data_IF_595350431785
#
_entry.id   IF_595350431785
#
_cell.length_a   1.000
_cell.length_b   1.000
_cell.length_c   1.000
_cell.angle_alpha   90.00
_cell.angle_beta   90.00
_cell.angle_gamma   90.00
#
_symmetry.space_group_name_H-M   'P 1'
#
loop_
_entity.id
_entity.type
_entity.pdbx_description
1 polymer ?
#
# COMPACT_ATOMS: atom_id res chain seq x y z
N UNK A 1 -5.77 -4.79 8.00
CA UNK A 1 -6.41 -4.65 6.48
C UNK A 1 -7.95 -3.71 7.28
N UNK A 2 -8.04 -2.33 6.89
CA UNK A 2 -8.93 -1.60 7.37
C UNK A 2 -9.04 -0.89 6.43
N UNK A 3 -10.02 -0.44 6.13
CA UNK A 3 -10.54 1.02 5.20
C UNK A 3 -9.31 2.34 5.45
N UNK A 4 -9.02 2.84 6.51
CA UNK A 4 -7.83 3.68 6.81
C UNK A 4 -6.65 3.33 6.69
N UNK A 5 -6.45 1.86 6.09
CA UNK A 5 -4.84 1.48 5.36
C UNK A 5 -4.80 1.78 4.41
N UNK A 6 -5.71 2.22 3.76
CA UNK A 6 -5.52 2.97 2.17
C UNK A 6 -4.87 3.98 2.28
N UNK A 7 -4.12 4.21 2.10
CA UNK A 7 -2.73 5.16 1.36
C UNK A 7 -3.46 6.07 0.70
N UNK A 8 -3.49 7.46 0.74
CA UNK A 8 -3.74 8.60 -0.59
C UNK A 8 -3.24 8.41 -1.42
N UNK A 9 -1.98 7.30 -1.59
CA UNK A 9 -1.63 7.29 -3.12
C UNK A 9 -2.17 5.89 -3.60
N UNK A 10 -3.27 5.37 -3.01
CA UNK A 10 -3.97 4.26 -3.36
C UNK A 10 -3.17 2.65 -3.21
N UNK A 11 -2.05 2.34 -2.10
CA UNK A 11 -1.66 2.01 -1.48
C UNK A 11 -2.15 1.08 -0.15
N UNK A 12 -2.04 -0.41 -0.36
CA UNK A 12 -2.84 -0.42 1.20
C UNK A 12 -1.70 -1.21 2.08
N UNK A 13 -1.34 -0.11 3.29
CA UNK A 13 -0.32 0.02 3.97
C UNK A 13 -0.54 -1.31 5.23
N UNK A 14 -1.49 -1.74 5.15
CA UNK A 14 -1.05 -3.50 6.07
C UNK A 14 -0.34 -4.46 5.42
N UNK A 15 -0.33 -4.30 4.28
CA UNK A 15 0.75 -4.81 3.44
C UNK A 15 2.28 -4.66 3.64
N UNK A 16 2.17 -3.73 3.68
CA UNK A 16 3.74 -3.02 4.29
C UNK A 16 4.50 -3.64 5.54
N UNK A 17 5.89 -3.83 5.11
CA UNK A 17 6.87 -4.61 6.03
C UNK A 17 6.95 -3.21 7.45
N UNK A 18 7.19 -2.32 7.05
CA UNK A 18 6.37 -1.46 7.99
C UNK A 18 5.49 -0.92 9.30
N UNK A 19 4.10 -1.79 8.06
CA UNK A 19 2.99 -1.84 9.04
C UNK A 19 2.74 -3.05 9.69
N UNK A 20 3.12 -4.70 9.17
CA UNK A 20 3.37 -5.81 10.22
C UNK A 20 4.66 -6.14 10.92
N UNK A 21 5.71 -5.37 10.91
CA UNK A 21 6.62 -5.14 11.83
C UNK A 21 6.29 -5.31 13.35
N UNK A 22 6.85 -6.04 14.50
CA UNK A 22 6.78 -5.82 15.47
C UNK A 22 6.96 -4.56 16.63
N UNK A 23 8.10 -4.45 16.33
CA UNK A 23 9.12 -2.87 16.99
C UNK A 23 8.93 -2.08 16.21
N UNK A 24 8.37 -0.87 16.76
CA UNK A 24 8.62 0.46 16.09
C UNK A 24 7.29 0.28 15.06
N UNK A 25 6.17 -0.42 15.07
CA UNK A 25 5.33 -0.64 14.47
C UNK A 25 4.39 0.73 13.01
N UNK A 26 4.66 0.79 12.72
CA UNK A 26 3.78 1.72 11.49
C UNK A 26 2.91 1.71 11.81
N UNK A 27 1.93 2.68 12.07
CA UNK A 27 0.61 2.96 12.09
C UNK A 27 -0.33 3.06 10.26
N UNK A 28 0.31 2.88 9.37
CA UNK A 28 -0.38 3.17 8.17
C UNK A 28 0.29 4.83 7.78
N UNK A 29 0.03 5.16 6.70
CA UNK A 29 0.02 6.43 6.07
C UNK A 29 -1.28 7.76 6.89
N UNK A 30 -2.31 7.27 6.78
CA UNK A 30 -3.49 7.86 7.69
C UNK A 30 -3.22 7.83 9.13
N UNK A 31 -2.55 7.22 10.06
CA UNK A 31 -2.50 6.64 11.35
C UNK A 31 -1.64 8.15 11.71
N UNK A 32 -1.09 8.20 13.39
CA UNK A 32 -0.40 8.80 13.66
C UNK A 32 1.01 8.49 13.41
N UNK A 33 1.92 9.45 13.79
CA UNK A 33 3.29 9.97 12.96
C UNK A 33 4.42 9.04 13.70
N UNK A 34 4.17 8.97 15.12
CA UNK A 34 5.13 9.01 16.13
C UNK A 34 6.18 7.40 15.68
N UNK A 35 5.29 6.42 14.88
CA UNK A 35 6.08 5.19 14.77
C UNK A 35 6.11 5.36 13.31
N UNK A 36 5.88 6.33 12.51
CA UNK A 36 5.79 6.16 10.81
C UNK A 36 7.46 6.90 10.42
N UNK A 37 7.78 5.56 9.23
CA UNK A 37 9.18 5.80 9.30
C UNK A 37 9.87 6.98 8.70
N UNK A 38 10.67 7.64 8.64
CA UNK A 38 11.29 9.35 8.19
C UNK A 38 10.74 9.24 6.85
N UNK A 39 10.89 8.62 5.77
CA UNK A 39 10.17 8.57 4.65
C UNK A 39 8.65 8.08 4.52
N UNK A 40 8.05 7.97 5.17
CA UNK A 40 6.26 8.26 5.39
C UNK A 40 6.06 9.57 5.89
N UNK A 41 7.07 9.82 6.79
CA UNK A 41 6.50 11.38 7.12
C UNK A 41 6.49 12.48 6.44
N UNK A 42 7.55 12.43 5.15
CA UNK A 42 8.26 13.28 4.53
C UNK A 42 7.44 12.96 3.23
N UNK A 43 6.70 12.48 3.22
CA UNK A 43 6.08 11.40 1.78
C UNK A 43 5.30 12.76 0.79
N UNK A 44 6.22 13.02 -0.12
CA UNK A 44 6.11 14.25 -1.25
C UNK A 44 4.19 13.49 -1.44
N UNK A 45 4.04 12.60 -1.75
CA UNK A 45 2.72 12.27 -2.16
C UNK A 45 1.65 12.48 -1.23
N UNK A 46 1.83 12.34 0.14
CA UNK A 46 1.19 12.50 1.52
C UNK A 46 0.72 13.89 1.79
N UNK A 47 1.96 14.77 1.29
CA UNK A 47 2.05 15.98 2.01
C UNK A 47 2.19 16.77 0.56
N UNK A 48 1.55 16.07 -0.04
CA UNK A 48 1.21 17.38 -1.81
C UNK A 48 0.08 18.56 -1.29
N UNK A 49 0.79 19.50 -1.65
CA UNK A 49 -0.11 21.06 -1.72
C UNK A 49 -1.18 20.79 -2.41
N UNK A 50 -1.65 20.00 -3.68
CA UNK A 50 -3.08 19.95 -4.38
C UNK A 50 -3.61 19.04 -3.19
N UNK A 51 -3.29 18.76 -2.08
CA UNK A 51 -4.56 18.29 -1.52
C UNK A 51 -4.89 19.23 -0.36
N UNK A 52 -3.90 20.31 0.14
CA UNK A 52 -4.59 21.68 0.49
C UNK A 52 -4.97 21.07 2.11
N UNK A 53 -4.04 20.32 2.68
CA UNK A 53 -3.76 19.62 4.32
C UNK A 53 -4.66 18.40 4.81
N UNK A 54 -5.52 18.44 3.56
CA UNK A 54 -6.32 16.80 3.73
C UNK A 54 -5.20 15.20 3.23
N UNK A 55 -4.08 15.16 3.67
CA UNK A 55 -3.46 14.27 3.73
C UNK A 55 -4.13 12.84 3.67
N UNK A 56 -4.73 12.63 3.76
CA UNK A 56 -5.99 11.21 3.52
C UNK A 56 -6.46 11.40 2.58
N UNK A 57 -6.83 12.48 1.50
CA UNK A 57 -7.38 12.43 0.41
C UNK A 57 -6.80 11.72 -0.96
N UNK A 58 -7.51 10.43 -1.32
CA UNK A 58 -6.98 9.67 -3.19
C UNK A 58 -6.50 10.83 -3.53
N UNK A 59 -4.98 10.30 -4.00
CA UNK A 59 -4.90 11.06 -5.26
C UNK A 59 -5.45 11.26 -6.27
N UNK A 60 -6.25 9.96 -6.55
CA UNK A 60 -7.46 10.03 -8.04
C UNK A 60 -8.07 10.66 -7.88
N UNK A 61 -8.32 11.63 -6.77
CA UNK A 61 -9.41 12.39 -7.15
C UNK A 61 -8.61 13.86 -7.42
N UNK A 62 -7.35 14.05 -7.52
CA UNK A 62 -6.87 15.22 -8.07
C UNK A 62 -7.12 15.81 -9.49
N UNK A 63 -7.18 16.73 -9.99
CA UNK A 63 -7.38 17.46 -11.19
C UNK A 63 -6.01 16.92 -12.30
N UNK A 64 -4.60 16.59 -11.26
CA UNK A 64 -3.95 16.16 -11.75
C UNK A 64 -3.36 15.37 -11.97
N UNK A 65 -4.28 14.50 -11.65
CA UNK A 65 -3.91 12.88 -11.80
C UNK A 65 -4.26 12.41 -13.11
N UNK A 66 -3.20 11.48 -13.77
CA UNK A 66 -2.32 10.55 -12.91
C UNK A 66 -1.02 11.69 -13.07
N UNK A 67 -0.50 12.16 -11.96
CA UNK A 67 0.61 12.93 -12.00
C UNK A 67 2.13 12.52 -12.22
N UNK A 68 3.25 13.09 -12.10
CA UNK A 68 4.38 12.60 -12.07
C UNK A 68 4.43 11.29 -11.00
N UNK A 69 4.57 11.81 -10.09
CA UNK A 69 5.08 11.24 -8.80
C UNK A 69 3.81 9.74 -8.27
N UNK A 70 2.70 9.44 -8.60
CA UNK A 70 1.75 8.63 -9.16
C UNK A 70 2.20 7.41 -10.13
N UNK A 71 2.84 8.06 -11.20
CA UNK A 71 3.41 7.68 -12.50
C UNK A 71 4.54 6.36 -12.32
N UNK A 72 5.24 7.21 -11.02
CA UNK A 72 6.50 6.93 -10.75
C UNK A 72 6.52 5.92 -9.60
N UNK A 73 5.60 5.78 -9.20
CA UNK A 73 4.91 4.99 -7.55
C UNK A 73 4.50 3.55 -8.32
N UNK A 74 3.33 4.00 -9.54
CA UNK A 74 3.18 3.17 -10.25
C UNK A 74 3.91 1.94 -11.07
N UNK A 75 5.04 2.31 -11.71
CA UNK A 75 6.14 1.97 -12.20
C UNK A 75 7.18 0.82 -11.09
N UNK A 76 7.23 2.13 -10.00
CA UNK A 76 8.17 0.83 -9.03
C UNK A 76 7.16 0.17 -8.20
N UNK A 77 6.17 0.01 -8.02
CA UNK A 77 5.27 -0.90 -6.97
C UNK A 77 4.51 -2.15 -8.08
N UNK A 78 4.34 -1.93 -9.41
CA UNK A 78 4.19 -2.66 -10.40
C UNK A 78 5.60 -3.80 -10.23
N UNK A 79 6.45 -3.27 -10.75
CA UNK A 79 7.62 -4.14 -10.98
C UNK A 79 8.44 -4.24 -9.69
N UNK A 80 7.94 -4.19 -8.53
CA UNK A 80 9.19 -4.99 -7.45
C UNK A 80 8.42 -5.08 -6.49
N UNK A 81 7.08 -5.04 -6.49
CA UNK A 81 5.55 -5.23 -4.91
C UNK A 81 4.90 -6.21 -5.85
N UNK A 82 4.97 -6.25 -7.19
CA UNK A 82 3.58 -6.93 -8.18
C UNK A 82 1.64 -6.18 -7.33
N UNK A 83 2.28 -4.99 -7.22
CA UNK A 83 1.27 -3.95 -6.86
C UNK A 83 0.81 -3.39 -7.60
N UNK A 84 -0.88 -2.77 -8.57
CA UNK A 84 -0.39 -1.88 -9.55
C UNK A 84 -1.70 -1.44 -8.66
N UNK A 85 -1.31 0.17 -8.60
CA UNK A 85 -1.74 1.80 -7.91
C UNK A 85 -3.34 2.01 -8.90
N UNK A 86 -3.03 2.29 -10.45
CA UNK A 86 -4.26 2.29 -10.68
C UNK A 86 -4.95 1.83 -10.77
N UNK A 87 -4.71 0.20 -11.26
CA UNK A 87 -6.05 -0.69 -10.41
C UNK A 87 -6.39 -0.68 -9.11
N UNK A 88 -5.62 -0.36 -8.38
CA UNK A 88 -6.31 0.05 -6.56
C UNK A 88 -7.32 1.06 -6.63
N UNK A 89 -6.82 2.16 -7.61
CA UNK A 89 -7.36 3.52 -7.96
C UNK A 89 -8.85 3.26 -7.98
N UNK A 90 -8.88 2.82 -9.69
CA UNK A 90 -10.29 2.41 -10.43
C UNK A 90 -11.20 1.21 -9.38
N UNK A 91 -10.51 0.47 -8.71
CA UNK A 91 -11.34 -0.70 -7.79
C UNK A 91 -12.02 0.16 -6.70
N UNK A 92 -11.14 1.11 -6.17
CA UNK A 92 -11.76 1.92 -4.87
C UNK A 92 -13.03 2.81 -5.78
N UNK A 93 -12.37 3.37 -6.57
CA UNK A 93 -13.43 3.88 -7.65
C UNK A 93 -15.01 3.44 -7.62
N UNK A 94 -15.05 2.20 -8.10
CA UNK A 94 -16.07 1.90 -8.70
C UNK A 94 -16.68 0.90 -7.94
N UNK A 95 -16.06 0.36 -6.79
CA UNK A 95 -16.82 -0.46 -5.31
C UNK A 95 -16.22 0.27 -4.45
N UNK A 96 -15.91 1.35 -4.09
CA UNK A 96 -15.63 1.55 -2.74
C UNK A 96 -14.46 1.16 -2.11
N UNK A 97 -14.07 1.90 -0.77
CA UNK A 97 -13.11 0.91 0.08
C UNK A 97 -13.53 -0.18 1.12
N UNK A 98 -14.60 -0.30 1.24
CA UNK A 98 -14.88 -1.02 1.93
C UNK A 98 -14.40 -2.48 1.27
N UNK A 99 -15.33 -2.99 0.06
CA UNK A 99 -15.28 -3.65 -1.32
C UNK A 99 -13.77 -4.12 -1.57
N UNK A 100 -13.41 -3.17 -1.90
CA UNK A 100 -11.35 -2.99 -2.47
C UNK A 100 -10.91 -3.72 -0.99
N UNK A 101 -11.14 -3.48 0.05
CA UNK A 101 -10.66 -4.06 0.98
C UNK A 101 -10.98 -5.48 1.56
N UNK A 102 -12.74 -6.30 1.23
CA UNK A 102 -12.62 -7.30 1.22
C UNK A 102 -11.95 -8.29 0.00
N UNK A 103 -11.76 -7.59 -1.01
CA UNK A 103 -11.00 -8.68 -2.25
C UNK A 103 -9.59 -8.47 -1.95
N UNK A 104 -8.91 -7.57 -1.53
CA UNK A 104 -7.50 -7.43 -0.65
C UNK A 104 -6.85 -8.58 0.39
N UNK A 105 -8.26 -8.63 1.05
CA UNK A 105 -8.00 -9.90 2.43
C UNK A 105 -7.96 -10.98 1.72
N UNK A 106 -8.93 -11.87 0.58
CA UNK A 106 -8.66 -12.88 -0.31
C UNK A 106 -6.69 -12.94 -0.61
N UNK A 107 -6.71 -11.69 -1.72
CA UNK A 107 -6.11 -11.71 -2.88
C UNK A 107 -4.61 -12.11 -2.36
N UNK A 108 -4.38 -11.57 -0.56
CA UNK A 108 -3.48 -11.54 -0.08
C UNK A 108 -3.12 -12.43 1.72
N UNK A 109 -4.05 -13.30 1.19
CA UNK A 109 -4.16 -14.39 2.17
C UNK A 109 -3.08 -15.36 1.93
N UNK A 110 -1.61 -15.75 2.99
CA UNK A 110 -1.44 -16.86 2.68
C UNK A 110 -1.62 -18.27 3.42
N UNK A 111 -1.49 -18.87 2.41
CA UNK A 111 -2.06 -20.13 2.14
C UNK A 111 -1.78 -21.05 3.39
N UNK A 112 -0.31 -20.75 3.92
CA UNK A 112 0.00 -21.82 4.84
C UNK A 112 -0.65 -20.85 6.36
N UNK A 113 -1.29 -19.78 6.79
CA UNK A 113 -1.53 -20.02 8.04
C UNK A 113 -2.69 -18.63 7.96
N UNK A 114 -3.45 -18.23 6.39
CA UNK A 114 -4.14 -17.34 6.53
C UNK A 114 -3.94 -15.91 7.17
N UNK A 115 -2.98 -15.67 7.74
CA UNK A 115 -2.58 -14.57 7.68
C UNK A 115 -1.94 -13.73 6.35
N UNK A 116 -2.12 -12.30 6.14
CA UNK A 116 -1.82 -11.14 5.44
C UNK A 116 -0.13 -11.60 4.91
N UNK A 117 0.32 -12.01 3.73
CA UNK A 117 1.64 -12.11 2.88
C UNK A 117 2.14 -10.56 3.29
N UNK A 118 3.63 -10.24 3.49
CA UNK A 118 3.99 -8.42 3.07
C UNK A 118 4.53 -8.87 1.91
N UNK A 119 3.88 -7.70 1.15
CA UNK A 119 4.82 -7.58 0.05
C UNK A 119 5.95 -7.11 -0.24
N UNK A 120 6.79 -7.11 0.48
CA UNK A 120 8.51 -7.02 0.59
C UNK A 120 9.31 -8.04 0.72
N UNK A 121 8.38 -9.14 1.10
CA UNK A 121 8.78 -10.64 1.43
C UNK A 121 8.72 -11.35 0.93
N UNK A 122 9.91 -12.53 0.41
CA UNK A 122 9.49 -13.49 -0.40
C UNK A 122 8.74 -14.93 0.25
N UNK A 123 8.94 -14.74 1.74
CA UNK A 123 8.39 -15.95 2.99
C UNK A 123 7.30 -15.16 3.36
N UNK A 124 6.68 -15.59 3.81
CA UNK A 124 5.58 -15.09 4.93
C UNK A 124 6.20 -14.85 6.23
N UNK A 125 6.02 -13.65 7.10
CA UNK A 125 6.17 -13.06 8.06
C UNK A 125 5.89 -13.98 9.28
N UNK A 126 4.84 -15.08 9.35
CA UNK A 126 4.23 -15.95 10.35
C UNK A 126 4.78 -16.85 10.05
N UNK A 127 4.80 -17.79 8.86
CA UNK A 127 4.58 -19.25 8.89
C UNK A 127 5.91 -19.76 8.08
N UNK A 128 7.03 -18.55 7.58
CA UNK A 128 7.82 -19.26 6.59
C UNK A 128 6.87 -19.69 4.80
N UNK A 129 5.52 -19.95 5.02
CA UNK A 129 5.36 -20.45 3.36
C UNK A 129 5.75 -19.69 2.73
N UNK A 130 6.10 -19.75 1.68
CA UNK A 130 6.42 -19.05 -0.20
C UNK A 130 5.20 -17.67 0.00
N UNK A 131 5.53 -16.73 -0.72
CA UNK A 131 4.52 -15.88 -0.60
C UNK A 131 4.37 -16.08 -2.02
N UNK A 132 3.17 -16.17 -2.63
CA UNK A 132 2.18 -16.77 -4.19
C UNK A 132 2.52 -14.98 -4.59
N UNK A 133 2.08 -13.77 -3.73
CA UNK A 133 2.60 -12.61 -4.28
C UNK A 133 3.61 -12.09 -4.73
N UNK A 134 4.68 -12.58 -4.57
CA UNK A 134 6.25 -12.18 -4.51
C UNK A 134 6.78 -12.19 -6.02
N UNK A 135 7.31 -10.98 -6.06
CA UNK A 135 7.74 -11.38 -7.76
C UNK A 135 9.45 -11.26 -7.50
N UNK A 136 9.81 -12.24 -8.26
CA UNK A 136 11.44 -12.24 -8.57
C UNK A 136 11.92 -10.94 -9.10
N UNK A 137 12.60 -10.16 -8.53
CA UNK A 137 13.62 -8.75 -9.26
C UNK A 137 14.17 -9.51 -10.58
N UNK A 138 13.92 -9.74 -11.77
CA UNK A 138 14.52 -9.72 -12.62
C UNK A 138 15.38 -8.10 -12.49
N UNK A 139 17.20 -8.67 -12.62
CA UNK A 139 18.17 -7.48 -12.47
C UNK A 139 18.09 -7.09 -14.24
N UNK A 140 17.80 -6.40 -14.83
CA UNK A 140 17.82 -5.77 -16.32
C UNK A 140 18.35 -4.22 -15.74
#
# INVERSE_FOLDING_TARGET
>A
MKTKDIAPCGLNCSLCLGYQREKNKCNGCNGPEETKPYHCVECRIRNCEEKHGKKDTLCSECKKYPCRWIKDLEKRYRTRYNVRIHENFKAIKDLGKREFIKREKVKWRCTGCNQYVCMHREKCLFCGTNNHMYIVKTIT
#
